data_IF_900877720044
#
_entry.id   IF_900877720044
#
_cell.length_a   1.000
_cell.length_b   1.000
_cell.length_c   1.000
_cell.angle_alpha   90.00
_cell.angle_beta   90.00
_cell.angle_gamma   90.00
#
_symmetry.space_group_name_H-M   'P 1'
#
loop_
_entity.id
_entity.type
_entity.pdbx_description
1 polymer ?
#
# COMPACT_ATOMS: atom_id res chain seq x y z
N UNK A 1 55.41 41.51 26.59
CA UNK A 1 54.54 40.98 27.97
C UNK A 1 53.31 40.71 27.46
N UNK A 2 52.66 39.03 27.44
CA UNK A 2 53.25 38.08 27.74
C UNK A 2 52.21 37.74 28.57
N UNK A 3 51.15 37.21 28.11
CA UNK A 3 49.91 36.35 28.98
C UNK A 3 49.77 35.28 27.85
N UNK A 4 50.15 33.97 28.46
CA UNK A 4 50.37 32.41 27.65
C UNK A 4 48.53 32.63 28.27
N UNK A 5 47.34 32.26 27.75
CA UNK A 5 46.31 31.29 27.93
C UNK A 5 46.56 29.92 27.75
N UNK A 6 46.89 29.27 28.43
CA UNK A 6 46.86 27.50 28.74
C UNK A 6 45.41 27.09 29.04
N UNK A 7 45.14 25.50 29.05
CA UNK A 7 43.89 24.90 29.81
C UNK A 7 42.97 25.09 29.21
N UNK A 8 41.49 24.02 28.83
CA UNK A 8 42.08 22.75 29.35
C UNK A 8 40.64 22.07 28.36
N UNK A 9 41.19 21.00 27.48
CA UNK A 9 40.08 19.70 26.83
C UNK A 9 40.00 18.91 27.94
N UNK A 10 39.22 18.46 28.40
CA UNK A 10 39.13 17.62 29.36
C UNK A 10 38.26 16.32 28.46
N UNK A 11 39.48 15.26 28.05
CA UNK A 11 38.72 14.24 27.04
C UNK A 11 38.03 13.00 28.49
N UNK A 12 36.41 13.40 28.33
CA UNK A 12 35.65 12.64 29.15
C UNK A 12 35.93 11.18 28.13
N UNK A 13 36.69 9.88 28.55
CA UNK A 13 36.29 8.51 28.40
C UNK A 13 35.36 8.31 29.34
N UNK A 14 33.91 7.91 28.70
CA UNK A 14 33.03 7.51 29.24
C UNK A 14 33.19 5.68 29.07
N UNK A 15 33.74 5.03 29.91
CA UNK A 15 33.87 3.31 30.13
C UNK A 15 32.21 3.14 30.01
N UNK A 16 31.61 2.46 29.19
CA UNK A 16 29.94 1.42 29.45
C UNK A 16 31.16 0.45 29.85
N UNK A 17 30.85 -0.31 31.25
CA UNK A 17 30.85 -1.37 31.79
C UNK A 17 29.92 -2.61 31.42
N UNK A 18 30.03 -3.63 30.91
CA UNK A 18 28.76 -4.55 30.28
C UNK A 18 28.62 -4.71 31.73
N UNK A 19 27.32 -4.47 32.06
CA UNK A 19 26.15 -6.17 33.14
C UNK A 19 25.28 -6.36 32.18
N UNK A 20 25.82 -7.85 32.49
CA UNK A 20 25.70 -8.82 32.24
C UNK A 20 24.65 -9.21 33.28
N UNK A 21 23.13 -8.69 33.50
CA UNK A 21 22.31 -9.40 34.19
C UNK A 21 21.88 -10.57 33.68
N UNK A 22 22.02 -11.40 33.82
CA UNK A 22 21.01 -12.94 33.51
C UNK A 22 19.32 -12.83 33.88
N UNK A 23 18.57 -12.01 33.62
CA UNK A 23 17.16 -12.32 34.28
C UNK A 23 16.55 -13.34 33.51
N UNK A 24 16.19 -14.75 33.68
CA UNK A 24 15.84 -15.85 33.79
C UNK A 24 14.51 -15.37 33.89
N UNK A 25 14.03 -15.26 33.07
CA UNK A 25 12.29 -15.24 32.81
C UNK A 25 11.71 -16.83 32.69
N UNK A 26 10.25 -16.81 33.08
CA UNK A 26 10.06 -18.05 33.14
C UNK A 26 9.72 -18.23 31.51
N UNK A 27 9.65 -19.59 31.21
CA UNK A 27 8.81 -20.06 29.37
C UNK A 27 7.09 -19.45 29.49
N UNK A 28 7.25 -19.02 29.11
CA UNK A 28 5.30 -17.99 29.23
C UNK A 28 4.91 -18.99 28.13
N UNK A 29 4.18 -19.89 28.81
CA UNK A 29 3.45 -21.22 28.23
C UNK A 29 2.50 -20.55 27.02
N UNK A 30 2.57 -20.04 25.81
CA UNK A 30 2.13 -19.88 24.47
C UNK A 30 0.66 -20.66 24.35
N UNK A 31 0.00 -20.10 25.23
CA UNK A 31 -1.70 -20.32 24.76
C UNK A 31 -1.62 -20.22 23.15
N UNK A 32 -1.31 -21.42 22.43
CA UNK A 32 -2.05 -21.23 20.95
C UNK A 32 -3.20 -21.20 21.05
N UNK A 33 -3.70 -19.42 20.47
CA UNK A 33 -5.31 -19.14 20.51
C UNK A 33 -5.34 -20.24 19.08
N UNK A 34 -6.23 -21.08 18.99
CA UNK A 34 -6.77 -21.56 18.32
C UNK A 34 -7.75 -20.64 18.01
N UNK A 35 -7.63 -20.07 16.39
CA UNK A 35 -8.74 -18.90 16.02
C UNK A 35 -9.51 -20.39 15.12
N UNK A 36 -10.74 -20.63 16.27
CA UNK A 36 -11.27 -21.16 15.00
C UNK A 36 -11.86 -19.96 14.73
N UNK A 37 -11.89 -20.19 13.55
CA UNK A 37 -12.83 -19.83 12.09
C UNK A 37 -14.34 -19.76 12.63
N UNK A 38 -14.77 -17.90 13.06
CA UNK A 38 -16.34 -18.25 13.20
C UNK A 38 -17.02 -18.97 12.46
N UNK A 39 -17.94 -19.55 13.00
CA UNK A 39 -18.33 -21.02 12.44
C UNK A 39 -19.95 -20.03 11.75
N UNK A 40 -19.62 -19.78 10.54
CA UNK A 40 -20.53 -18.99 9.88
C UNK A 40 -21.65 -19.75 10.23
N UNK A 41 -23.12 -19.01 10.55
CA UNK A 41 -24.12 -19.79 11.14
C UNK A 41 -24.46 -20.41 9.87
N UNK A 42 -24.88 -21.95 9.51
CA UNK A 42 -25.31 -22.60 8.28
C UNK A 42 -26.12 -22.11 8.08
N UNK A 43 -26.84 -21.08 6.91
CA UNK A 43 -27.79 -20.79 6.71
C UNK A 43 -28.59 -21.41 6.43
N UNK A 44 -29.68 -22.30 6.86
CA UNK A 44 -30.55 -23.29 6.44
C UNK A 44 -31.01 -23.00 5.04
N UNK A 45 -30.48 -24.42 4.34
CA UNK A 45 -30.48 -24.36 2.54
C UNK A 45 -32.36 -23.87 2.16
N UNK A 46 -32.19 -22.72 1.67
CA UNK A 46 -33.66 -22.52 0.89
C UNK A 46 -33.94 -23.33 -0.23
N UNK A 47 -35.33 -23.56 0.28
CA UNK A 47 -36.95 -24.84 -0.51
C UNK A 47 -37.19 -23.89 -1.72
N UNK A 48 -37.53 -24.35 -2.54
CA UNK A 48 -38.08 -23.68 -3.42
C UNK A 48 -39.74 -23.69 -3.31
N UNK A 49 -40.31 -22.55 -3.28
CA UNK A 49 -41.63 -21.70 -2.86
C UNK A 49 -42.64 -22.75 -4.60
N UNK A 50 -42.37 -22.92 -5.06
CA UNK A 50 -42.87 -23.07 -6.70
C UNK A 50 -43.06 -24.88 -6.96
N UNK A 51 -41.70 -25.41 -6.77
CA UNK A 51 -42.44 -27.11 -6.75
C UNK A 51 -43.47 -27.45 -5.89
N UNK A 52 -43.77 -28.41 -5.76
CA UNK A 52 -44.26 -29.60 -5.29
C UNK A 52 -43.42 -30.24 -4.53
N UNK A 53 -43.95 -30.72 -3.32
CA UNK A 53 -42.68 -30.90 -2.44
C UNK A 53 -41.48 -30.27 -1.99
N UNK A 54 -41.37 -29.19 -2.39
CA UNK A 54 -40.27 -27.78 -1.76
C UNK A 54 -38.78 -28.21 -1.84
N UNK A 55 -38.53 -28.72 -3.26
CA UNK A 55 -37.25 -29.44 -2.99
C UNK A 55 -35.85 -28.29 -2.53
N UNK A 56 -34.78 -28.04 -2.25
CA UNK A 56 -33.77 -27.56 -2.09
C UNK A 56 -33.42 -26.73 -3.63
N UNK A 57 -33.46 -24.96 -3.33
CA UNK A 57 -33.22 -24.23 -4.54
C UNK A 57 -31.95 -24.85 -5.54
N UNK A 58 -30.83 -25.08 -4.92
CA UNK A 58 -30.20 -25.94 -5.65
C UNK A 58 -30.72 -27.15 -6.36
N UNK A 59 -31.51 -28.13 -6.48
CA UNK A 59 -31.87 -29.13 -6.96
C UNK A 59 -33.29 -28.76 -7.68
N UNK A 60 -33.46 -27.50 -8.07
CA UNK A 60 -34.52 -27.43 -8.32
C UNK A 60 -34.45 -26.64 -9.46
N UNK A 61 -35.90 -26.83 -10.57
CA UNK A 61 -35.27 -26.14 -12.01
C UNK A 61 -35.74 -24.95 -12.36
N UNK A 62 -36.24 -24.17 -11.42
CA UNK A 62 -36.58 -22.84 -11.31
C UNK A 62 -35.51 -21.87 -10.69
N UNK A 63 -34.46 -22.79 -10.43
CA UNK A 63 -33.06 -21.77 -10.79
C UNK A 63 -32.26 -21.73 -11.41
N UNK A 64 -31.44 -21.20 -11.69
CA UNK A 64 -30.32 -21.61 -12.51
C UNK A 64 -28.87 -22.45 -12.01
N UNK A 65 -28.60 -22.86 -11.15
CA UNK A 65 -27.72 -23.84 -9.96
C UNK A 65 -28.95 -24.64 -10.14
N UNK A 66 -29.86 -24.88 -9.65
CA UNK A 66 -30.53 -26.65 -10.15
C UNK A 66 -30.60 -26.86 -11.34
N UNK A 67 -30.75 -25.76 -12.65
CA UNK A 67 -30.69 -26.64 -13.66
C UNK A 67 -29.23 -27.52 -14.03
N UNK A 68 -28.25 -26.86 -13.82
CA UNK A 68 -26.75 -27.35 -13.96
C UNK A 68 -26.82 -28.19 -12.88
N UNK A 69 -27.53 -28.23 -11.90
CA UNK A 69 -27.42 -29.60 -11.01
C UNK A 69 -28.43 -30.78 -11.72
N UNK A 70 -29.69 -30.49 -12.41
CA UNK A 70 -30.38 -31.61 -12.69
C UNK A 70 -29.35 -32.17 -14.05
N UNK A 71 -28.81 -31.22 -15.04
CA UNK A 71 -28.28 -31.40 -16.35
C UNK A 71 -26.61 -32.28 -15.41
N UNK A 72 -25.66 -32.27 -14.71
CA UNK A 72 -25.18 -33.42 -13.95
C UNK A 72 -25.42 -34.36 -13.54
N UNK A 73 -26.88 -34.43 -13.06
CA UNK A 73 -27.05 -35.80 -12.68
C UNK A 73 -27.89 -36.31 -13.58
N UNK A 74 -28.58 -35.58 -15.06
CA UNK A 74 -28.54 -36.59 -15.91
C UNK A 74 -27.11 -37.52 -16.90
N UNK A 75 -26.54 -36.41 -16.88
CA UNK A 75 -25.05 -36.91 -17.68
C UNK A 75 -24.65 -38.00 -16.73
N UNK A 76 -24.58 -37.94 -15.48
CA UNK A 76 -23.81 -39.31 -14.21
C UNK A 76 -24.86 -40.03 -14.54
N UNK A 77 -25.96 -40.54 -14.43
CA UNK A 77 -27.04 -41.50 -15.51
C UNK A 77 -26.96 -42.16 -16.19
N UNK A 78 -26.95 -41.21 -17.10
CA UNK A 78 -26.05 -41.57 -18.99
C UNK A 78 -24.59 -42.51 -18.66
N UNK A 79 -23.75 -42.24 -17.60
CA UNK A 79 -22.55 -43.04 -17.83
C UNK A 79 -23.04 -44.25 -16.95
N UNK A 80 -24.12 -44.43 -16.04
CA UNK A 80 -24.20 -45.19 -15.19
C UNK A 80 -24.80 -46.81 -16.17
N UNK A 81 -25.59 -46.45 -17.10
CA UNK A 81 -26.39 -47.50 -18.52
C UNK A 81 -25.24 -47.96 -18.72
N UNK A 82 -24.44 -47.49 -19.44
CA UNK A 82 -23.31 -47.88 -20.30
C UNK A 82 -22.42 -49.54 -19.27
N UNK A 83 -22.77 -49.49 -18.07
CA UNK A 83 -21.43 -50.43 -17.46
C UNK A 83 -22.47 -51.78 -17.08
N UNK A 84 -23.25 -52.06 -17.61
CA UNK A 84 -24.21 -53.41 -17.12
C UNK A 84 -23.98 -54.09 -18.51
N UNK A 85 -23.75 -53.72 -20.04
CA UNK A 85 -23.69 -54.92 -20.98
C UNK A 85 -22.26 -55.14 -21.54
N UNK A 86 -21.26 -55.40 -20.67
CA UNK A 86 -19.86 -55.92 -20.94
C UNK A 86 -20.29 -57.47 -20.03
N UNK A 87 -20.52 -57.90 -20.47
CA UNK A 87 -19.95 -60.05 -20.86
C UNK A 87 -18.98 -60.35 -19.94
N UNK A 88 -19.53 -61.03 -18.93
CA UNK A 88 -18.51 -62.13 -18.45
C UNK A 88 -18.25 -62.66 -19.83
N UNK A 89 -16.61 -62.83 -19.63
CA UNK A 89 -15.78 -64.11 -20.13
C UNK A 89 -14.57 -63.72 -19.37
N UNK A 90 -14.22 -65.08 -18.45
CA UNK A 90 -12.82 -65.76 -17.91
C UNK A 90 -11.64 -64.79 -18.24
N UNK A 91 -10.70 -65.26 -17.32
CA UNK A 91 -9.49 -65.49 -17.05
C UNK A 91 -8.62 -65.01 -16.77
N UNK A 92 -8.10 -65.43 -15.43
CA UNK A 92 -7.06 -65.86 -14.71
C UNK A 92 -5.78 -64.80 -14.75
N UNK A 93 -5.51 -64.84 -13.71
CA UNK A 93 -4.22 -64.99 -12.72
C UNK A 93 -3.15 -64.05 -13.19
N UNK A 94 -2.38 -63.79 -12.08
CA UNK A 94 -0.92 -64.06 -11.62
C UNK A 94 -0.90 -62.62 -10.62
N UNK A 95 -0.65 -63.05 -8.83
CA UNK A 95 0.00 -62.65 -8.10
C UNK A 95 1.96 -62.75 -9.01
N UNK A 96 2.08 -61.26 -8.29
CA UNK A 96 3.88 -61.07 -7.74
C UNK A 96 3.80 -59.42 -7.51
N UNK A 97 3.83 -59.15 -6.58
CA UNK A 97 5.17 -59.68 -5.53
C UNK A 97 5.60 -57.63 -5.05
N UNK A 98 5.71 -57.70 -3.66
CA UNK A 98 5.96 -56.21 -3.29
C UNK A 98 7.85 -55.82 -3.49
N UNK A 99 7.84 -54.81 -3.98
CA UNK A 99 9.31 -53.75 -4.30
C UNK A 99 10.15 -53.43 -3.29
N UNK A 100 11.04 -52.86 -3.08
CA UNK A 100 11.86 -52.84 -1.68
C UNK A 100 12.25 -51.38 -1.69
N UNK A 101 12.39 -50.43 -0.71
CA UNK A 101 12.82 -49.69 0.07
C UNK A 101 13.85 -49.29 -0.50
N UNK A 102 14.05 -48.20 -1.25
CA UNK A 102 15.31 -47.18 -1.43
C UNK A 102 15.36 -46.09 -0.51
N UNK A 103 16.43 -46.04 -0.05
CA UNK A 103 16.95 -45.11 1.01
C UNK A 103 17.80 -44.40 0.65
N UNK A 104 17.37 -43.24 -0.42
CA UNK A 104 18.59 -42.66 -0.56
C UNK A 104 19.06 -41.39 0.70
N UNK A 105 20.12 -41.75 1.07
CA UNK A 105 20.91 -40.77 1.85
C UNK A 105 21.70 -39.58 0.81
N UNK A 106 20.87 -38.60 1.56
CA UNK A 106 21.51 -37.37 0.84
C UNK A 106 22.47 -36.90 1.69
N UNK A 107 23.39 -37.20 1.38
CA UNK A 107 24.89 -36.34 1.46
C UNK A 107 24.80 -34.98 1.91
N UNK A 108 24.66 -34.52 2.92
CA UNK A 108 24.66 -32.88 3.86
C UNK A 108 26.65 -32.29 3.08
N UNK A 109 26.76 -32.34 2.18
CA UNK A 109 27.87 -31.46 1.45
C UNK A 109 27.93 -29.85 1.74
N UNK A 110 28.25 -29.09 2.80
CA UNK A 110 28.16 -27.83 3.02
C UNK A 110 28.25 -26.93 1.84
N UNK A 111 27.96 -25.58 1.30
CA UNK A 111 28.81 -24.81 0.59
C UNK A 111 29.87 -23.49 1.06
N UNK A 112 31.06 -24.39 0.32
CA UNK A 112 32.05 -23.40 0.77
C UNK A 112 31.51 -21.92 0.43
N UNK A 113 32.33 -20.77 1.11
CA UNK A 113 32.56 -19.52 1.21
C UNK A 113 33.45 -19.35 -0.30
N UNK A 114 33.44 -18.88 -1.32
CA UNK A 114 34.21 -18.17 -2.15
C UNK A 114 34.54 -16.98 -1.61
N UNK A 115 35.97 -16.81 -0.99
CA UNK A 115 36.41 -15.10 -0.51
C UNK A 115 36.64 -14.29 -2.04
N UNK A 116 35.53 -13.31 -1.80
CA UNK A 116 35.61 -12.45 -2.86
C UNK A 116 36.48 -11.12 -2.43
N UNK A 117 37.78 -11.21 -3.29
CA UNK A 117 38.99 -10.23 -3.30
C UNK A 117 38.31 -8.90 -3.59
N UNK A 118 38.61 -7.91 -2.44
CA UNK A 118 38.49 -6.24 -2.41
C UNK A 118 39.34 -6.19 -4.57
N UNK A 119 38.65 -5.79 -5.13
CA UNK A 119 38.98 -5.14 -6.35
C UNK A 119 38.36 -3.75 -6.10
N UNK A 120 38.85 -2.48 -5.21
CA UNK A 120 38.85 -1.20 -5.80
C UNK A 120 39.09 -0.79 -6.91
N UNK A 121 37.93 -0.19 -7.47
CA UNK A 121 37.61 0.15 -8.84
C UNK A 121 37.26 1.85 -8.42
N UNK A 122 38.10 2.67 -8.47
CA UNK A 122 38.15 3.90 -8.13
C UNK A 122 37.25 4.81 -9.35
N UNK A 123 36.02 5.02 -9.00
CA UNK A 123 35.47 5.88 -9.64
C UNK A 123 36.44 7.19 -10.79
N UNK A 124 36.08 7.60 -11.46
CA UNK A 124 37.12 8.45 -12.27
C UNK A 124 35.72 9.96 -12.00
N UNK A 125 36.96 10.99 -11.25
CA UNK A 125 36.41 12.37 -10.98
C UNK A 125 36.25 13.56 -12.58
N UNK A 126 34.83 13.40 -13.18
CA UNK A 126 34.82 14.37 -14.10
C UNK A 126 34.67 15.57 -13.19
N UNK A 127 35.64 16.19 -13.16
CA UNK A 127 35.27 17.07 -12.54
C UNK A 127 35.24 18.48 -14.02
N UNK A 128 33.90 18.75 -14.41
CA UNK A 128 33.50 19.58 -15.10
C UNK A 128 33.55 20.83 -14.26
N UNK A 129 34.95 21.94 -14.36
CA UNK A 129 34.83 23.47 -14.32
C UNK A 129 33.55 24.21 -15.17
N UNK A 130 32.83 24.24 -14.59
CA UNK A 130 31.68 25.07 -14.38
C UNK A 130 32.04 26.86 -14.44
N UNK A 131 32.53 27.46 -15.17
CA UNK A 131 32.90 29.23 -14.84
C UNK A 131 31.79 29.67 -14.54
N UNK A 132 31.37 30.49 -13.55
CA UNK A 132 31.01 31.23 -12.76
C UNK A 132 31.09 32.97 -13.50
N UNK A 133 30.08 33.16 -14.58
CA UNK A 133 29.87 34.45 -14.99
C UNK A 133 29.23 35.17 -13.90
N UNK A 134 29.38 36.17 -14.20
CA UNK A 134 29.04 37.61 -13.07
C UNK A 134 27.85 38.14 -13.91
N UNK A 135 27.19 38.25 -12.87
CA UNK A 135 25.84 39.60 -12.80
C UNK A 135 25.81 40.34 -13.60
N UNK A 136 24.22 40.57 -14.32
CA UNK A 136 23.68 41.68 -14.89
C UNK A 136 22.55 41.77 -13.79
N UNK A 137 22.54 43.01 -13.41
CA UNK A 137 21.25 43.75 -12.52
C UNK A 137 19.99 43.93 -13.57
N UNK A 138 19.23 43.31 -13.20
CA UNK A 138 17.95 43.24 -13.69
C UNK A 138 16.73 43.76 -12.81
N UNK A 139 16.80 45.01 -12.43
CA UNK A 139 15.61 45.81 -11.53
C UNK A 139 14.26 45.85 -12.05
N UNK A 140 13.41 45.07 -10.92
CA UNK A 140 12.29 44.61 -11.06
C UNK A 140 11.40 44.18 -10.13
N UNK A 141 10.70 45.45 -9.71
CA UNK A 141 9.43 45.51 -8.92
C UNK A 141 8.61 44.48 -7.60
N UNK A 142 9.19 44.79 -6.41
CA UNK A 142 8.68 44.43 -5.59
C UNK A 142 6.92 44.86 -5.64
N UNK A 143 6.14 43.39 -6.41
CA UNK A 143 4.40 43.92 -6.60
C UNK A 143 4.21 43.29 -4.91
N UNK A 144 3.97 43.82 -4.26
CA UNK A 144 2.87 44.11 -3.03
C UNK A 144 1.27 43.58 -3.06
N UNK A 145 1.25 42.38 -2.96
CA UNK A 145 0.26 41.90 -3.45
C UNK A 145 -0.59 42.11 -1.58
N UNK A 146 -1.14 42.97 -0.90
CA UNK A 146 -2.55 42.95 0.03
C UNK A 146 -3.36 42.30 0.17
N UNK A 147 -3.44 41.11 0.76
CA UNK A 147 -4.42 39.76 0.57
C UNK A 147 -5.18 40.33 1.40
N UNK A 148 -6.52 41.33 1.37
CA UNK A 148 -7.26 42.03 1.77
C UNK A 148 -8.91 41.37 1.22
N UNK A 149 -9.03 40.16 1.10
CA UNK A 149 -10.57 39.53 1.42
C UNK A 149 -11.25 38.54 1.79
N UNK A 150 -11.57 38.39 3.06
CA UNK A 150 -12.13 37.18 3.87
C UNK A 150 -12.75 37.89 4.86
N UNK A 151 -13.57 38.81 4.38
CA UNK A 151 -15.02 38.94 5.45
C UNK A 151 -16.53 39.11 4.15
N UNK A 152 -17.14 38.12 4.45
CA UNK A 152 -18.07 38.16 3.90
C UNK A 152 -19.03 37.21 3.12
N UNK A 153 -20.09 36.91 3.91
CA UNK A 153 -20.76 35.77 3.79
C UNK A 153 -21.66 35.16 4.80
N UNK A 154 -21.91 35.82 5.69
CA UNK A 154 -23.24 35.45 6.53
C UNK A 154 -24.44 35.43 5.94
N UNK A 155 -25.33 34.08 6.47
CA UNK A 155 -26.84 34.43 7.04
C UNK A 155 -27.64 33.86 5.18
N UNK A 156 -27.85 33.19 5.19
CA UNK A 156 -29.25 33.26 4.06
C UNK A 156 -30.30 31.90 4.74
N UNK A 157 -30.89 32.22 5.84
CA UNK A 157 -31.74 31.48 6.29
C UNK A 157 -33.13 31.02 5.53
N UNK A 158 -33.48 30.00 5.69
CA UNK A 158 -35.14 29.56 5.06
C UNK A 158 -35.49 29.61 3.67
N UNK A 159 -35.70 28.29 3.73
CA UNK A 159 -37.43 27.92 2.89
C UNK A 159 -37.01 26.50 2.91
N UNK A 160 -38.27 25.82 3.92
CA UNK A 160 -38.32 24.59 4.25
C UNK A 160 -39.53 24.33 3.14
N UNK A 161 -39.63 23.62 2.05
CA UNK A 161 -40.82 23.42 0.94
C UNK A 161 -40.50 22.00 1.13
N UNK A 162 -41.82 21.14 2.47
CA UNK A 162 -41.99 19.97 2.72
C UNK A 162 -42.42 19.26 0.81
N UNK A 163 -41.95 18.46 -0.16
CA UNK A 163 -42.03 17.55 -0.78
C UNK A 163 -42.14 16.49 -0.21
N UNK A 164 -43.23 15.70 -0.49
CA UNK A 164 -43.70 14.80 0.18
C UNK A 164 -43.56 13.68 -0.73
N UNK A 165 -42.06 12.59 -0.19
CA UNK A 165 -42.09 11.33 -0.93
C UNK A 165 -42.73 10.45 -1.25
N UNK A 166 -43.48 10.74 -2.58
CA UNK A 166 -44.60 9.53 -3.32
C UNK A 166 -43.01 8.48 -3.41
N UNK A 167 -42.85 7.46 -2.74
CA UNK A 167 -41.83 6.01 -2.75
C UNK A 167 -42.46 5.50 -4.00
N UNK A 168 -42.42 5.52 -5.14
CA UNK A 168 -42.58 4.77 -6.45
C UNK A 168 -41.96 4.15 -6.72
N UNK A 169 -41.40 2.82 -5.99
CA UNK A 169 -40.77 2.04 -6.51
C UNK A 169 -40.30 2.00 -8.21
N UNK A 170 -40.36 2.08 -9.05
CA UNK A 170 -40.02 2.00 -10.51
C UNK A 170 -38.67 1.59 -10.89
N UNK A 171 -39.07 -0.32 -10.59
CA UNK A 171 -37.48 -0.67 -11.29
C UNK A 171 -37.52 -0.55 -12.53
N UNK A 172 -36.95 0.87 -13.14
CA UNK A 172 -36.35 1.23 -14.28
C UNK A 172 -35.18 0.65 -14.30
N UNK A 173 -35.22 -0.66 -15.40
CA UNK A 173 -33.96 -0.98 -15.84
C UNK A 173 -33.45 0.06 -16.18
N UNK A 174 -32.41 0.98 -15.57
CA UNK A 174 -31.83 1.82 -16.24
C UNK A 174 -30.70 1.32 -16.98
N UNK A 175 -30.96 1.49 -18.86
CA UNK A 175 -29.86 0.76 -19.27
C UNK A 175 -28.24 1.77 -18.95
N UNK A 176 -27.57 0.73 -18.71
CA UNK A 176 -26.38 1.68 -18.28
C UNK A 176 -25.43 2.00 -19.53
N UNK A 177 -25.45 3.30 -19.10
CA UNK A 177 -24.82 4.11 -20.23
C UNK A 177 -23.64 3.83 -20.52
N UNK A 178 -23.19 3.22 -21.45
CA UNK A 178 -22.16 2.76 -22.22
C UNK A 178 -21.40 3.89 -21.71
N UNK A 179 -19.95 3.65 -21.16
CA UNK A 179 -18.96 5.03 -21.66
C UNK A 179 -18.61 4.90 -22.48
N UNK A 180 -18.60 6.18 -23.83
CA UNK A 180 -17.65 6.35 -24.79
C UNK A 180 -16.46 6.84 -24.85
N UNK A 181 -15.68 7.23 -25.87
CA UNK A 181 -14.69 7.68 -25.63
C UNK A 181 -14.95 9.38 -25.90
N UNK A 182 -15.38 9.52 -26.51
CA UNK A 182 -16.44 11.51 -26.94
C UNK A 182 -17.16 11.84 -25.66
N UNK A 183 -17.60 10.94 -24.47
CA UNK A 183 -18.14 11.30 -23.42
C UNK A 183 -17.62 10.36 -21.91
N UNK A 184 -16.49 10.26 -21.66
CA UNK A 184 -15.76 9.67 -20.56
C UNK A 184 -16.95 9.62 -18.98
N UNK A 185 -17.64 9.22 -18.76
CA UNK A 185 -18.23 9.53 -17.79
C UNK A 185 -17.44 9.58 -16.43
N UNK A 186 -16.52 8.59 -16.30
CA UNK A 186 -15.55 8.45 -15.00
C UNK A 186 -13.85 9.06 -15.36
N UNK A 187 -13.99 9.76 -16.48
CA UNK A 187 -12.41 9.91 -16.82
C UNK A 187 -12.10 9.24 -17.89
N UNK A 188 -10.56 9.34 -18.45
CA UNK A 188 -9.64 8.61 -18.34
C UNK A 188 -8.23 7.68 -17.59
N UNK A 189 -7.79 6.99 -17.63
CA UNK A 189 -6.95 5.84 -16.41
C UNK A 189 -5.81 7.42 -16.79
N UNK A 190 -4.81 7.90 -15.79
CA UNK A 190 -3.86 8.28 -15.89
C UNK A 190 -2.85 8.14 -15.79
N UNK A 191 -1.63 8.19 -16.33
CA UNK A 191 -0.45 7.49 -16.74
C UNK A 191 -0.41 6.02 -17.75
N UNK A 192 -1.34 5.95 -18.41
CA UNK A 192 -1.20 5.14 -19.57
C UNK A 192 -0.81 5.60 -20.52
N UNK A 193 0.30 4.90 -21.00
CA UNK A 193 1.41 5.05 -22.03
C UNK A 193 1.45 4.41 -23.24
N UNK A 194 1.38 4.65 -24.49
CA UNK A 194 1.63 3.77 -25.70
C UNK A 194 2.86 4.22 -26.10
N UNK A 195 4.08 4.24 -26.01
CA UNK A 195 5.70 4.19 -26.25
C UNK A 195 5.77 5.68 -25.57
N UNK A 196 6.14 6.65 -26.39
CA UNK A 196 5.98 8.33 -25.86
C UNK A 196 4.70 8.92 -25.63
N UNK A 197 3.85 8.19 -26.33
CA UNK A 197 2.20 9.02 -26.25
C UNK A 197 1.33 8.44 -25.01
N UNK A 198 0.45 9.35 -25.17
CA UNK A 198 -0.16 9.39 -24.25
C UNK A 198 -1.26 8.48 -24.04
N UNK A 199 -2.03 7.39 -23.71
CA UNK A 199 -2.94 6.43 -23.87
C UNK A 199 -4.21 6.55 -23.47
N UNK A 200 -5.30 6.87 -24.37
CA UNK A 200 -6.62 7.39 -23.74
C UNK A 200 -7.28 6.33 -23.46
N UNK A 201 -7.47 5.42 -21.96
CA UNK A 201 -7.99 4.34 -21.44
C UNK A 201 -9.42 4.75 -21.15
N UNK A 202 -10.52 5.07 -21.27
CA UNK A 202 -11.70 5.16 -20.83
C UNK A 202 -12.10 4.37 -19.67
N UNK A 203 -12.30 5.25 -18.45
CA UNK A 203 -12.95 4.31 -16.96
C UNK A 203 -14.19 3.80 -17.06
N UNK A 204 -14.61 2.65 -17.02
CA UNK A 204 -15.59 2.02 -17.15
C UNK A 204 -15.83 2.34 -15.87
N UNK A 205 -15.60 2.65 -14.42
CA UNK A 205 -15.91 2.51 -13.08
C UNK A 205 -15.34 3.79 -12.10
N UNK A 206 -16.19 4.72 -11.86
CA UNK A 206 -15.57 5.66 -10.94
C UNK A 206 -14.24 5.36 -9.73
N UNK A 207 -13.42 6.21 -9.63
CA UNK A 207 -12.32 5.63 -9.34
C UNK A 207 -12.46 5.52 -7.42
N UNK A 208 -12.01 4.53 -6.54
CA UNK A 208 -12.24 3.98 -5.69
C UNK A 208 -11.84 5.21 -4.85
N UNK A 209 -12.10 5.47 -3.88
CA UNK A 209 -11.81 6.39 -2.43
C UNK A 209 -10.09 5.79 -2.30
N UNK A 210 -9.47 6.73 -1.73
CA UNK A 210 -8.31 6.36 -1.21
C UNK A 210 -8.53 5.83 0.24
N UNK A 211 -7.82 4.29 0.60
CA UNK A 211 -8.18 3.99 2.19
C UNK A 211 -7.07 4.63 3.19
N UNK A 212 -7.56 5.24 4.07
CA UNK A 212 -6.76 5.69 5.46
C UNK A 212 -6.19 4.45 6.05
N UNK A 213 -6.85 3.51 6.09
CA UNK A 213 -6.13 2.54 7.08
C UNK A 213 -4.73 1.76 6.07
N UNK A 214 -3.59 2.30 6.52
CA UNK A 214 -2.41 0.92 5.83
C UNK A 214 -2.85 -0.41 5.98
N UNK A 215 -3.46 -0.95 7.05
CA UNK A 215 -3.38 -2.43 7.30
C UNK A 215 -4.56 -2.79 6.48
N UNK A 216 -5.28 -2.23 6.39
CA UNK A 216 -6.48 -2.59 5.41
C UNK A 216 -5.92 -2.19 3.99
N UNK A 217 -5.10 -1.31 3.21
CA UNK A 217 -4.62 -1.03 2.15
C UNK A 217 -3.46 -2.06 1.78
N UNK A 218 -2.83 -2.61 2.57
CA UNK A 218 -1.75 -3.74 2.39
C UNK A 218 -2.39 -5.05 1.93
N UNK A 219 -3.66 -5.38 3.02
CA UNK A 219 -4.41 -6.35 2.33
C UNK A 219 -4.87 -6.78 1.34
N UNK A 220 -5.73 -5.49 0.91
CA UNK A 220 -6.61 -5.09 -0.20
C UNK A 220 -5.53 -5.56 -1.49
N UNK A 221 -4.60 -4.93 -1.19
CA UNK A 221 -3.36 -4.83 -2.48
C UNK A 221 -2.63 -6.17 -2.41
N UNK A 222 -2.42 -7.08 -1.40
CA UNK A 222 -1.94 -8.53 -1.77
C UNK A 222 -3.41 -9.12 -2.81
N UNK A 223 -3.89 -9.30 -1.73
CA UNK A 223 -5.47 -9.99 -2.90
C UNK A 223 -5.72 -9.45 -4.38
N UNK A 224 -5.74 -8.32 -4.01
CA UNK A 224 -5.63 -7.59 -5.92
C UNK A 224 -4.84 -7.80 -7.11
N UNK A 225 -3.94 -8.00 -6.36
CA UNK A 225 -2.17 -8.07 -7.46
C UNK A 225 -1.80 -9.54 -7.88
N UNK A 226 -2.51 -10.76 -7.07
CA UNK A 226 -2.55 -11.74 -7.30
C UNK A 226 -3.28 -12.11 -8.28
N UNK A 227 -4.45 -11.35 -8.27
CA UNK A 227 -6.06 -11.64 -9.42
C UNK A 227 -5.35 -10.98 -10.79
N UNK A 228 -4.28 -9.63 -10.33
CA UNK A 228 -4.20 -9.28 -11.25
C UNK A 228 -3.02 -9.90 -11.88
N UNK A 229 -1.67 -10.44 -11.39
CA UNK A 229 -0.82 -11.53 -12.23
C UNK A 229 -1.26 -12.82 -13.07
N UNK A 230 -2.58 -13.30 -12.27
CA UNK A 230 -3.27 -14.44 -12.76
C UNK A 230 -4.01 -14.33 -14.03
N UNK A 231 -4.28 -13.09 -14.26
CA UNK A 231 -5.21 -12.76 -15.37
C UNK A 231 -3.97 -11.87 -16.83
N UNK A 232 -2.62 -11.62 -16.25
CA UNK A 232 -1.74 -11.06 -17.27
C UNK A 232 -0.92 -12.41 -17.43
N UNK A 233 -0.80 -13.59 -16.99
CA UNK A 233 -0.45 -14.76 -16.93
C UNK A 233 -1.01 -15.31 -18.48
N UNK A 234 -2.59 -15.39 -17.94
CA UNK A 234 -3.57 -15.97 -18.89
C UNK A 234 -3.51 -14.89 -20.44
N UNK A 235 -3.94 -13.78 -20.51
CA UNK A 235 -3.86 -12.55 -21.55
C UNK A 235 -2.41 -13.14 -22.01
N UNK A 236 -1.48 -13.47 -21.99
CA UNK A 236 0.14 -13.96 -22.23
C UNK A 236 0.11 -14.79 -22.80
N UNK A 237 -0.37 -16.15 -22.26
CA UNK A 237 -0.39 -17.46 -23.06
C UNK A 237 -1.22 -17.46 -24.07
N UNK A 238 -2.71 -16.54 -24.09
CA UNK A 238 -3.89 -16.80 -25.00
C UNK A 238 -3.00 -15.57 -26.32
N UNK A 239 -2.33 -14.82 -26.26
CA UNK A 239 -1.91 -14.15 -26.75
C UNK A 239 -0.19 -14.02 -27.56
N UNK A 240 0.18 -14.73 -26.92
CA UNK A 240 1.73 -14.87 -27.18
C UNK A 240 2.83 -13.76 -26.65
N UNK A 241 1.98 -12.86 -26.46
CA UNK A 241 2.67 -11.27 -25.71
C UNK A 241 3.69 -10.94 -24.93
N UNK A 242 4.62 -10.09 -25.45
CA UNK A 242 5.49 -9.70 -24.21
C UNK A 242 4.82 -8.83 -23.66
N UNK A 243 5.18 -8.69 -21.85
CA UNK A 243 4.23 -8.35 -20.94
C UNK A 243 5.41 -8.12 -19.74
N UNK A 244 4.97 -7.65 -18.89
CA UNK A 244 6.13 -7.24 -17.80
C UNK A 244 5.01 -6.39 -16.99
N UNK A 245 4.77 -6.90 -16.35
CA UNK A 245 4.09 -6.06 -14.39
C UNK A 245 5.45 -6.12 -13.43
N UNK A 246 5.11 -4.75 -12.42
CA UNK A 246 5.97 -4.58 -11.61
C UNK A 246 4.78 -3.84 -10.42
N UNK A 247 4.73 -4.36 -9.13
CA UNK A 247 4.08 -3.92 -8.57
C UNK A 247 4.91 -3.30 -6.58
N UNK A 248 4.56 -2.27 -6.17
CA UNK A 248 4.99 -1.90 -5.22
C UNK A 248 3.95 -1.88 -4.09
N UNK A 249 3.70 -1.93 -3.07
CA UNK A 249 3.10 -0.58 -2.03
C UNK A 249 3.62 0.11 -1.05
N UNK A 250 3.22 1.55 -1.35
CA UNK A 250 4.92 2.09 -0.63
C UNK A 250 4.75 1.94 1.06
N UNK A 251 3.91 1.45 1.63
CA UNK A 251 3.90 1.13 3.30
C UNK A 251 4.40 -0.47 3.40
N UNK A 252 4.63 -1.69 2.38
CA UNK A 252 4.45 -2.62 2.88
C UNK A 252 5.75 -3.35 2.89
N UNK A 253 6.40 -3.95 3.74
CA UNK A 253 7.25 -4.07 3.97
C UNK A 253 7.55 -5.33 3.12
N UNK A 254 7.34 -5.59 2.41
CA UNK A 254 6.96 -6.99 1.60
C UNK A 254 8.23 -6.65 0.01
N UNK A 255 8.66 -7.28 -0.40
CA UNK A 255 10.21 -7.23 -1.86
C UNK A 255 8.84 -6.61 -2.63
N UNK A 256 9.33 -5.71 -3.91
CA UNK A 256 8.22 -5.42 -4.93
C UNK A 256 8.37 -7.34 -5.73
N UNK A 257 6.94 -6.79 -6.12
CA UNK A 257 6.00 -7.69 -6.90
C UNK A 257 6.34 -7.98 -8.24
N UNK A 258 7.14 -8.36 -9.30
CA UNK A 258 7.46 -8.54 -10.56
C UNK A 258 6.77 -9.85 -11.20
N UNK A 259 6.16 -9.37 -12.03
CA UNK A 259 6.01 -10.53 -13.20
C UNK A 259 6.24 -10.27 -14.63
N UNK A 260 7.06 -11.24 -15.26
CA UNK A 260 7.39 -11.42 -16.89
C UNK A 260 6.52 -12.45 -17.44
N UNK A 261 6.63 -12.29 -18.31
CA UNK A 261 5.20 -13.15 -19.54
C UNK A 261 6.57 -14.09 -19.89
N UNK A 262 5.87 -15.69 -20.13
CA UNK A 262 6.89 -16.94 -20.84
C UNK A 262 7.67 -16.79 -21.64
N UNK A 263 6.89 -16.06 -22.76
CA UNK A 263 7.72 -15.05 -23.98
C UNK A 263 8.98 -14.73 -23.79
N UNK A 264 8.34 -13.54 -22.82
CA UNK A 264 9.42 -12.02 -22.65
C UNK A 264 10.84 -12.65 -21.86
N UNK A 265 10.29 -13.99 -20.85
CA UNK A 265 11.60 -14.47 -20.32
C UNK A 265 12.43 -15.23 -21.65
N UNK A 266 12.31 -16.07 -22.30
CA UNK A 266 12.74 -16.90 -23.22
C UNK A 266 13.42 -15.84 -24.35
N UNK A 267 13.24 -15.00 -24.78
CA UNK A 267 13.55 -14.01 -25.60
C UNK A 267 14.29 -13.04 -24.93
N UNK A 268 14.45 -12.36 -24.11
CA UNK A 268 15.31 -11.63 -23.14
C UNK A 268 15.65 -11.57 -21.71
N UNK A 269 15.72 -13.11 -21.28
CA UNK A 269 15.46 -13.08 -19.59
C UNK A 269 16.90 -12.51 -18.75
N UNK A 270 18.01 -12.35 -19.43
CA UNK A 270 19.08 -11.00 -18.50
C UNK A 270 18.68 -9.60 -18.71
N UNK A 271 17.98 -9.24 -19.91
CA UNK A 271 17.45 -8.22 -19.58
C UNK A 271 15.80 -7.86 -18.57
N UNK A 272 15.22 -9.05 -18.60
CA UNK A 272 13.62 -9.24 -17.75
C UNK A 272 14.56 -9.32 -16.34
N UNK A 273 15.55 -9.51 -15.54
CA UNK A 273 16.32 -9.34 -14.50
C UNK A 273 16.63 -8.23 -13.99
N UNK A 274 17.44 -7.21 -15.18
CA UNK A 274 18.02 -6.20 -14.91
C UNK A 274 17.01 -4.81 -14.82
N UNK A 275 15.38 -5.50 -15.33
CA UNK A 275 14.40 -4.49 -15.47
C UNK A 275 14.26 -4.82 -13.72
N UNK A 276 13.83 -6.05 -13.24
CA UNK A 276 13.51 -6.11 -12.23
C UNK A 276 13.85 -5.75 -10.83
N UNK A 277 15.12 -5.87 -11.42
CA UNK A 277 16.38 -5.01 -10.41
C UNK A 277 16.16 -3.54 -10.28
N UNK A 278 16.61 -3.15 -11.38
CA UNK A 278 15.91 -1.48 -11.47
C UNK A 278 15.00 -1.02 -10.69
N UNK A 279 13.75 -1.37 -10.79
CA UNK A 279 12.34 -1.52 -10.07
C UNK A 279 12.28 -1.46 -9.24
N UNK A 280 13.26 -2.81 -8.31
CA UNK A 280 13.28 -2.53 -7.34
C UNK A 280 14.23 -1.61 -6.65
N UNK A 281 14.85 -1.06 -7.13
CA UNK A 281 16.03 -0.10 -6.45
C UNK A 281 15.21 0.99 -6.54
N UNK A 282 14.69 1.40 -7.40
CA UNK A 282 13.80 2.62 -8.06
C UNK A 282 12.89 2.41 -6.68
N UNK A 283 12.38 1.83 -6.41
CA UNK A 283 11.03 1.30 -5.04
C UNK A 283 11.15 1.96 -4.38
N UNK A 284 12.34 1.32 -3.60
CA UNK A 284 13.13 1.20 -2.79
C UNK A 284 13.85 2.79 -2.21
N UNK A 285 14.74 3.28 -3.04
CA UNK A 285 14.68 4.77 -3.22
C UNK A 285 13.66 5.88 -2.95
N UNK A 286 12.28 5.45 -3.37
CA UNK A 286 11.42 6.70 -3.33
C UNK A 286 10.82 5.90 -1.86
N UNK A 287 10.76 4.88 -1.71
CA UNK A 287 10.52 4.72 0.04
C UNK A 287 11.37 5.11 1.00
N UNK A 288 12.69 5.30 0.91
CA UNK A 288 13.30 5.99 1.67
C UNK A 288 13.40 7.35 1.56
N UNK A 289 13.33 7.91 0.25
CA UNK A 289 13.46 9.52 0.36
C UNK A 289 11.36 9.73 1.04
N UNK A 290 10.98 8.95 0.91
CA UNK A 290 9.76 9.64 1.60
C UNK A 290 9.56 9.08 3.37
N UNK A 291 10.39 8.23 3.62
CA UNK A 291 10.70 8.25 5.34
C UNK A 291 11.59 9.03 5.77
N UNK A 292 12.71 9.36 4.58
CA UNK A 292 13.71 10.95 5.46
C UNK A 292 12.68 12.30 5.58
N UNK A 293 11.40 12.32 4.27
CA UNK A 293 11.00 13.85 4.51
C UNK A 293 10.19 13.45 5.13
N UNK A 294 9.63 12.50 5.49
CA UNK A 294 8.54 12.41 6.96
C UNK A 294 9.20 12.55 8.27
N UNK A 295 10.91 12.30 7.84
CA UNK A 295 11.61 12.18 9.25
C UNK A 295 11.61 13.38 9.69
N UNK A 296 12.49 14.07 8.77
CA UNK A 296 12.44 16.12 8.24
C UNK A 296 11.32 16.77 8.50
N UNK A 297 10.40 16.69 8.08
CA UNK A 297 9.15 17.18 8.56
C UNK A 297 8.48 17.30 9.98
N UNK A 298 8.84 16.58 10.83
CA UNK A 298 8.78 15.57 12.03
C UNK A 298 9.65 16.70 13.06
N UNK A 299 10.74 16.46 12.44
CA UNK A 299 11.73 17.27 13.09
C UNK A 299 11.62 18.89 13.17
N UNK A 300 11.05 19.19 11.70
CA UNK A 300 10.75 21.04 11.91
C UNK A 300 9.49 21.11 12.87
N UNK A 301 8.05 19.81 12.70
CA UNK A 301 7.21 20.75 13.46
C UNK A 301 7.96 20.92 15.00
N UNK A 302 8.58 19.53 15.58
CA UNK A 302 9.28 19.79 17.12
C UNK A 302 10.15 20.93 17.30
N UNK A 303 10.94 21.18 16.43
CA UNK A 303 11.38 22.57 16.57
C UNK A 303 10.54 23.86 16.66
N UNK A 304 9.38 23.86 15.82
CA UNK A 304 8.35 24.61 15.95
C UNK A 304 7.77 24.51 16.97
N UNK A 305 7.76 24.13 17.43
CA UNK A 305 6.61 23.51 19.00
C UNK A 305 7.98 24.19 20.08
N UNK A 306 9.01 23.75 20.10
CA UNK A 306 9.94 24.53 20.89
C UNK A 306 9.76 25.82 20.72
N UNK A 307 10.36 26.99 20.00
CA UNK A 307 10.45 28.03 19.31
C UNK A 307 9.32 28.73 19.80
N UNK A 308 8.41 28.25 19.47
CA UNK A 308 6.53 28.36 20.17
C UNK A 308 6.38 28.48 21.71
N UNK A 309 7.07 27.48 22.26
CA UNK A 309 6.93 27.43 23.76
C UNK A 309 8.06 28.34 23.99
N UNK A 310 9.26 29.06 23.57
CA UNK A 310 9.67 29.93 24.17
C UNK A 310 9.51 31.24 23.91
N UNK A 311 8.72 31.56 22.83
CA UNK A 311 8.02 32.61 22.67
C UNK A 311 6.94 33.16 23.67
N UNK A 312 6.58 32.15 23.51
CA UNK A 312 5.08 31.93 24.93
C UNK A 312 5.66 32.45 26.53
N UNK A 313 6.73 31.87 26.70
CA UNK A 313 7.69 31.81 27.38
C UNK A 313 7.87 33.37 27.85
N UNK A 314 9.06 33.87 26.60
CA UNK A 314 9.75 35.21 26.41
C UNK A 314 8.17 36.16 26.84
N UNK A 315 6.68 36.22 26.48
CA UNK A 315 5.68 37.29 26.45
C UNK A 315 5.32 37.03 27.85
N UNK A 316 5.37 35.87 28.07
CA UNK A 316 5.05 35.74 29.87
C UNK A 316 5.57 36.78 30.67
N UNK A 317 7.03 36.90 30.60
CA UNK A 317 8.12 37.55 31.00
C UNK A 317 8.16 38.93 30.69
N UNK A 318 7.86 39.18 29.69
CA UNK A 318 7.17 40.37 29.27
C UNK A 318 6.34 41.08 29.90
N UNK A 319 5.43 40.55 30.02
CA UNK A 319 4.05 40.57 30.32
C UNK A 319 4.35 40.84 31.97
N UNK A 320 5.16 40.14 32.51
CA UNK A 320 5.36 40.08 33.92
C UNK A 320 6.03 41.42 34.37
N UNK A 321 6.74 41.65 33.68
CA UNK A 321 7.82 42.98 33.64
C UNK A 321 7.50 44.34 33.57
N UNK A 322 6.09 44.48 32.73
CA UNK A 322 5.03 45.15 32.29
C UNK A 322 4.51 45.84 33.64
N UNK A 323 3.54 44.76 34.28
CA UNK A 323 3.00 45.08 35.37
C UNK A 323 4.00 45.69 36.66
N UNK A 324 5.10 44.94 36.35
CA UNK A 324 5.88 45.58 37.87
C UNK A 324 5.98 46.84 37.24
N UNK A 325 6.69 47.00 36.08
CA UNK A 325 7.20 48.82 35.61
C UNK A 325 5.91 49.56 35.80
N UNK A 326 4.64 49.24 35.84
CA UNK A 326 3.23 50.15 36.23
C UNK A 326 3.17 50.35 37.37
N UNK A 327 3.13 49.27 37.72
CA UNK A 327 3.12 49.12 39.71
C UNK A 327 3.77 50.28 40.42
N UNK A 328 5.36 50.54 39.65
CA UNK A 328 6.44 51.40 40.13
C UNK A 328 5.85 52.86 39.60
N UNK A 329 5.23 52.90 38.51
CA UNK A 329 5.23 54.11 37.80
C UNK A 329 3.71 54.70 39.20
N UNK A 330 3.00 53.51 39.77
CA UNK A 330 2.20 54.43 40.21
C UNK A 330 2.41 54.42 41.36
N UNK A 331 3.27 54.11 42.33
CA UNK A 331 4.00 54.02 43.22
C UNK A 331 4.84 55.53 43.07
N UNK A 332 5.41 55.81 42.50
CA UNK A 332 6.12 57.13 41.96
C UNK A 332 5.31 58.61 42.26
N UNK A 333 4.28 58.03 40.95
CA UNK A 333 2.40 59.32 41.22
C UNK A 333 2.58 59.74 42.39
N UNK A 334 1.63 58.50 43.29
CA UNK A 334 1.55 58.87 44.73
C UNK A 334 2.75 59.59 45.08
N UNK A 335 3.95 59.32 45.34
CA UNK A 335 4.64 59.80 46.13
C UNK A 335 5.18 61.66 45.54
N UNK A 336 4.81 61.95 44.39
CA UNK A 336 4.79 63.41 44.41
C UNK A 336 3.48 63.84 43.88
N UNK A 337 2.68 63.52 44.23
CA UNK A 337 1.13 64.64 44.39
C UNK A 337 0.77 64.37 42.88
N UNK A 338 1.38 63.95 41.62
CA UNK A 338 0.46 63.76 40.46
C UNK A 338 -1.05 63.04 40.03
N UNK A 339 -1.25 62.66 41.55
CA UNK A 339 -2.67 61.54 41.09
C UNK A 339 -3.42 61.96 42.64
#
# INVERSE_FOLDING_TARGET
>A
MGRKESSLITKRKKQFSNAAAASRTPPRASKRKTTSTPIEPQRQAQKCQKCPGRPLRAQCEHTKRGKEYLARQAALNELEDDSDNESSSDSSNSNVGPGPSTSLAFNNAGPSTPDIFASASTPASHSVVATPTPASARSGNMGVLTSSHLAQLSARTGSTTSASLSSASASSSRQARRTSARDPYNGFVEGAYRGSEIYQIVRGHALPSPIADNTRAVRRFTSTINSIVEKCEDLSRQTSCWLFIGAQHSTARSPAISYASPRLRRDAAEQVGNIGTQFSSITRNLIQARTQENADLQRQLDQSRLDAQQMAQSLEKAAQTQKELDKQLKRYQRIHGLL
#
